data_IF_878998172411
#
_entry.id   IF_878998172411
#
_cell.length_a   1.000
_cell.length_b   1.000
_cell.length_c   1.000
_cell.angle_alpha   90.00
_cell.angle_beta   90.00
_cell.angle_gamma   90.00
#
_symmetry.space_group_name_H-M   'P 1'
#
loop_
_entity.id
_entity.type
_entity.pdbx_description
1 polymer ?
#
# COMPACT_ATOMS: atom_id res chain seq x y z
N UNK A 1 -50.03 -14.34 -7.77
CA UNK A 1 -48.46 -14.34 -7.23
C UNK A 1 -47.84 -12.98 -6.83
N UNK A 2 -47.77 -12.95 -5.54
CA UNK A 2 -46.86 -11.98 -5.00
C UNK A 2 -45.69 -11.46 -6.09
N UNK A 3 -45.31 -10.38 -6.31
CA UNK A 3 -44.27 -9.67 -6.01
C UNK A 3 -43.84 -9.82 -5.11
N UNK A 4 -41.94 -10.33 -5.50
CA UNK A 4 -41.29 -9.87 -4.06
C UNK A 4 -39.90 -9.02 -4.25
N UNK A 5 -40.25 -7.59 -3.97
CA UNK A 5 -39.34 -6.61 -4.36
C UNK A 5 -38.39 -6.83 -3.45
N UNK A 6 -36.91 -6.04 -3.65
CA UNK A 6 -35.94 -6.01 -2.62
C UNK A 6 -35.21 -7.23 -2.19
N UNK A 7 -33.28 -6.70 -2.37
CA UNK A 7 -32.37 -7.06 -1.17
C UNK A 7 -31.84 -5.62 -2.31
N UNK A 8 -31.82 -4.51 -1.35
CA UNK A 8 -31.37 -3.40 -1.25
C UNK A 8 -29.89 -3.85 -0.11
N UNK A 9 -29.03 -3.76 -1.03
CA UNK A 9 -27.91 -4.08 -0.25
C UNK A 9 -27.19 -2.78 0.08
N UNK A 10 -27.81 -1.59 1.05
CA UNK A 10 -26.81 -0.38 1.54
C UNK A 10 -26.22 -0.97 3.24
N UNK A 11 -24.50 -1.44 2.97
CA UNK A 11 -23.85 -0.40 3.76
C UNK A 11 -23.43 0.95 3.07
N UNK A 12 -24.08 1.74 3.05
CA UNK A 12 -23.17 3.20 3.17
C UNK A 12 -21.99 3.36 4.07
N UNK A 13 -20.58 3.03 3.98
CA UNK A 13 -19.64 3.08 4.98
C UNK A 13 -20.12 4.90 4.98
N UNK A 14 -20.01 5.38 6.17
CA UNK A 14 -20.15 7.07 6.44
C UNK A 14 -19.19 7.67 5.72
N UNK A 15 -18.38 7.65 4.72
CA UNK A 15 -17.55 8.23 4.28
C UNK A 15 -18.32 8.57 2.66
N UNK A 16 -18.46 9.87 2.62
CA UNK A 16 -19.73 10.04 1.41
C UNK A 16 -18.85 10.19 -0.18
N UNK A 17 -17.65 9.34 -0.54
CA UNK A 17 -16.92 9.48 -1.57
C UNK A 17 -17.06 7.52 -1.68
N UNK A 18 -16.82 7.30 -2.92
CA UNK A 18 -16.58 6.48 -3.47
C UNK A 18 -15.89 6.19 -4.91
N UNK A 19 -15.01 5.06 -5.54
CA UNK A 19 -14.16 4.70 -6.09
C UNK A 19 -14.96 4.91 -7.63
N UNK A 20 -14.66 5.02 -8.67
CA UNK A 20 -15.54 4.93 -9.71
C UNK A 20 -14.62 4.04 -10.53
N UNK A 21 -15.36 3.21 -11.38
CA UNK A 21 -14.67 1.92 -12.23
C UNK A 21 -13.34 2.06 -13.00
N UNK A 22 -12.68 3.42 -13.25
CA UNK A 22 -11.89 4.21 -13.30
C UNK A 22 -10.48 4.50 -12.36
N UNK A 23 -11.41 3.98 -11.11
CA UNK A 23 -10.22 4.01 -9.83
C UNK A 23 -10.38 5.84 -9.70
N UNK A 24 -11.15 6.90 -9.98
CA UNK A 24 -11.10 7.79 -8.99
C UNK A 24 -11.64 7.90 -7.99
N UNK A 25 -11.27 8.58 -6.94
CA UNK A 25 -12.88 9.37 -5.66
C UNK A 25 -13.14 9.76 -5.77
N UNK A 26 -14.82 10.00 -5.98
CA UNK A 26 -16.04 10.94 -6.56
C UNK A 26 -16.93 10.91 -5.20
N UNK A 27 -17.45 11.97 -5.25
CA UNK A 27 -18.79 12.34 -4.09
C UNK A 27 -19.67 11.51 -4.48
N UNK A 28 -20.61 9.96 -3.87
CA UNK A 28 -21.50 9.82 -3.91
C UNK A 28 -22.75 9.99 -5.03
N UNK A 29 -23.34 11.20 -4.08
CA UNK A 29 -24.04 12.22 -4.83
C UNK A 29 -24.06 12.83 -5.67
N UNK A 30 -22.74 13.78 -5.48
CA UNK A 30 -22.43 15.11 -6.61
C UNK A 30 -21.71 14.55 -7.81
N UNK A 31 -20.66 12.98 -8.06
CA UNK A 31 -20.36 13.18 -8.58
C UNK A 31 -18.53 13.69 -9.01
N UNK A 32 -18.48 14.67 -8.06
CA UNK A 32 -17.42 15.62 -8.02
C UNK A 32 -16.25 15.16 -7.44
N UNK A 33 -15.08 15.32 -8.02
CA UNK A 33 -14.00 14.60 -7.86
C UNK A 33 -13.21 15.01 -5.63
N UNK A 34 -12.55 14.28 -5.61
CA UNK A 34 -12.40 14.75 -3.98
C UNK A 34 -11.80 15.88 -4.01
N UNK A 35 -12.10 16.59 -2.89
CA UNK A 35 -10.87 18.08 -2.66
C UNK A 35 -10.76 17.35 -0.88
N UNK A 36 -9.88 18.30 -0.97
CA UNK A 36 -9.04 18.13 0.60
C UNK A 36 -9.57 19.45 1.21
N UNK A 37 -10.83 19.02 2.25
CA UNK A 37 -10.83 19.88 3.35
C UNK A 37 -9.50 20.77 3.69
N UNK A 38 -9.26 21.92 4.12
CA UNK A 38 -8.45 22.32 4.88
C UNK A 38 -8.84 23.47 5.64
N UNK A 39 -9.19 23.50 7.27
CA UNK A 39 -9.55 24.51 8.34
C UNK A 39 -8.84 24.46 9.00
N UNK A 40 -8.12 25.87 8.59
CA UNK A 40 -7.08 26.69 9.46
C UNK A 40 -7.47 26.73 11.23
N UNK A 41 -8.56 27.03 10.99
CA UNK A 41 -9.50 27.24 12.78
C UNK A 41 -9.45 25.60 13.35
N UNK A 42 -9.29 24.74 12.54
CA UNK A 42 -9.80 23.67 13.58
C UNK A 42 -8.87 22.62 13.00
N UNK A 43 -7.69 22.31 12.98
CA UNK A 43 -6.74 21.24 12.19
C UNK A 43 -6.93 20.18 13.14
N UNK A 44 -7.83 19.66 14.18
CA UNK A 44 -7.90 18.55 14.79
C UNK A 44 -9.16 18.21 13.32
N UNK A 45 -9.86 18.71 13.24
CA UNK A 45 -10.88 18.04 12.48
C UNK A 45 -10.47 18.10 11.21
N UNK A 46 -9.40 18.63 10.59
CA UNK A 46 -8.38 18.27 9.19
C UNK A 46 -7.98 17.11 9.42
N UNK A 47 -7.35 16.72 10.61
CA UNK A 47 -6.51 15.48 10.72
C UNK A 47 -7.90 14.39 11.08
N UNK A 48 -8.81 14.08 11.14
CA UNK A 48 -10.10 13.54 11.64
C UNK A 48 -10.50 13.50 10.04
N UNK A 49 -10.92 13.98 9.07
CA UNK A 49 -11.31 13.82 7.95
C UNK A 49 -9.76 13.20 7.40
N UNK A 50 -8.68 13.61 7.12
CA UNK A 50 -7.17 12.69 6.49
C UNK A 50 -7.36 11.59 7.42
N UNK A 51 -8.00 11.31 8.15
CA UNK A 51 -7.39 9.95 8.90
C UNK A 51 -8.34 9.00 8.71
N UNK A 52 -9.89 9.48 8.46
CA UNK A 52 -11.03 8.74 7.66
C UNK A 52 -10.52 8.57 6.09
N UNK A 53 -10.42 9.37 5.77
CA UNK A 53 -10.12 9.00 4.13
C UNK A 53 -8.99 7.94 3.81
N UNK A 54 -7.66 8.18 4.91
CA UNK A 54 -6.39 7.10 4.53
C UNK A 54 -7.34 5.76 5.28
N UNK A 55 -7.65 5.59 6.24
CA UNK A 55 -8.79 4.31 6.32
C UNK A 55 -9.93 3.84 5.33
N UNK A 56 -10.24 4.68 4.54
CA UNK A 56 -11.06 4.31 3.59
C UNK A 56 -10.31 3.99 2.75
N UNK A 57 -9.36 4.74 2.05
CA UNK A 57 -8.48 4.12 0.71
C UNK A 57 -7.68 2.90 1.25
N UNK A 58 -7.15 2.45 2.35
CA UNK A 58 -6.43 1.43 2.71
C UNK A 58 -7.53 0.17 2.18
N UNK A 59 -8.82 0.34 3.20
CA UNK A 59 -9.28 -0.76 2.93
C UNK A 59 -10.10 -0.93 1.77
N UNK A 60 -10.50 0.00 0.46
CA UNK A 60 -10.15 0.02 -0.58
C UNK A 60 -9.13 -1.01 -1.34
N UNK A 61 -8.47 -0.31 -1.07
CA UNK A 61 -7.39 -0.85 -1.69
C UNK A 61 -7.16 -2.51 -1.46
N UNK A 62 -7.38 -3.04 -0.21
CA UNK A 62 -7.56 -4.65 0.40
C UNK A 62 -8.53 -5.10 -0.42
N UNK A 63 -9.45 -4.18 -0.57
CA UNK A 63 -10.69 -5.17 -1.19
C UNK A 63 -10.02 -5.68 -2.36
N UNK A 64 -9.48 -4.63 -3.04
CA UNK A 64 -9.14 -4.66 -4.36
C UNK A 64 -8.20 -5.76 -4.72
N UNK A 65 -6.84 -5.87 -3.78
CA UNK A 65 -5.93 -6.70 -3.51
C UNK A 65 -6.54 -8.34 -3.55
N UNK A 66 -7.36 -8.67 -2.60
CA UNK A 66 -8.07 -9.76 -2.39
C UNK A 66 -9.04 -10.13 -3.79
N UNK A 67 -9.74 -9.13 -3.94
CA UNK A 67 -11.35 -9.94 -4.80
C UNK A 67 -10.94 -9.44 -6.22
N UNK A 68 -10.15 -8.24 -6.99
CA UNK A 68 -9.22 -8.31 -8.19
C UNK A 68 -8.09 -8.77 -8.62
N UNK A 69 -7.21 -8.66 -7.19
CA UNK A 69 -6.09 -9.56 -7.88
C UNK A 69 -6.05 -10.63 -7.19
N UNK A 70 -6.96 -11.86 -7.12
CA UNK A 70 -6.82 -13.24 -6.08
C UNK A 70 -5.40 -12.93 -5.04
N UNK A 71 -5.11 -12.11 -4.79
CA UNK A 71 -4.08 -12.33 -3.48
C UNK A 71 -4.38 -12.59 -2.07
N UNK A 72 -4.20 -13.14 -1.34
CA UNK A 72 -3.62 -13.64 -0.18
C UNK A 72 -3.59 -13.26 0.94
N UNK A 73 -4.00 -12.95 1.81
CA UNK A 73 -3.88 -12.04 3.26
C UNK A 73 -3.21 -13.07 4.05
N UNK A 74 -1.69 -12.91 4.59
CA UNK A 74 -1.01 -14.15 5.10
C UNK A 74 -0.57 -13.43 6.44
N UNK A 75 -0.98 -13.87 7.83
CA UNK A 75 -0.65 -12.92 8.69
C UNK A 75 1.43 -14.04 9.34
N UNK A 76 1.84 -13.00 9.97
CA UNK A 76 3.22 -13.13 10.17
C UNK A 76 2.69 -13.46 11.60
N UNK A 77 3.49 -14.85 12.27
CA UNK A 77 3.63 -15.14 13.70
C UNK A 77 4.87 -14.38 14.47
N UNK A 78 3.99 -13.58 15.59
CA UNK A 78 4.34 -12.53 16.14
C UNK A 78 5.48 -13.22 17.54
N UNK A 79 6.15 -14.38 17.29
CA UNK A 79 6.54 -15.67 18.46
C UNK A 79 5.84 -14.96 19.65
N UNK A 80 6.84 -14.85 20.69
CA UNK A 80 6.27 -14.54 22.20
C UNK A 80 6.44 -13.10 22.70
N UNK A 81 6.29 -12.38 21.33
CA UNK A 81 6.54 -10.93 21.50
C UNK A 81 4.87 -10.22 21.99
N UNK A 82 4.37 -10.48 23.65
CA UNK A 82 3.08 -10.27 23.90
C UNK A 82 2.48 -8.53 23.52
N UNK A 83 3.20 -7.81 23.39
CA UNK A 83 2.70 -6.53 23.82
C UNK A 83 2.71 -5.43 22.42
N UNK A 84 2.25 -6.25 20.92
CA UNK A 84 2.21 -5.29 20.10
C UNK A 84 1.02 -5.68 19.33
N UNK A 85 0.17 -4.56 19.11
CA UNK A 85 -1.75 -4.34 19.19
C UNK A 85 -1.75 -5.46 17.52
N UNK A 86 -1.71 -5.92 16.32
CA UNK A 86 -1.78 -6.90 15.48
C UNK A 86 -0.44 -7.53 14.96
N UNK A 87 -0.95 -9.18 14.76
CA UNK A 87 0.20 -9.33 13.84
C UNK A 87 0.24 -8.74 12.55
N UNK A 88 1.76 -8.16 12.17
CA UNK A 88 1.94 -7.91 10.68
C UNK A 88 1.82 -9.07 10.50
N UNK A 89 1.13 -8.28 8.54
CA UNK A 89 0.52 -9.45 7.51
C UNK A 89 1.50 -9.26 6.52
N UNK A 90 1.64 -9.70 5.50
CA UNK A 90 1.62 -9.68 3.53
C UNK A 90 0.53 -9.95 3.07
N UNK A 91 0.63 -9.15 1.49
CA UNK A 91 -0.04 -10.24 0.67
C UNK A 91 0.82 -10.49 -0.48
N UNK A 92 0.14 -12.32 -0.46
CA UNK A 92 1.33 -12.87 -2.03
C UNK A 92 -0.46 -13.51 -2.86
N UNK A 93 0.44 -13.72 -4.28
CA UNK A 93 -0.43 -14.66 -5.00
C UNK A 93 -0.26 -16.11 -4.11
N UNK A 94 -1.54 -16.52 -4.36
CA UNK A 94 -1.73 -18.66 -4.33
C UNK A 94 -0.76 -18.97 -4.70
N UNK A 95 0.44 -20.05 -3.68
CA UNK A 95 1.67 -20.38 -4.20
C UNK A 95 2.90 -20.00 -4.67
N UNK A 96 2.75 -18.08 -3.84
CA UNK A 96 3.76 -17.37 -4.75
C UNK A 96 5.39 -17.95 -4.14
N UNK A 97 5.57 -18.39 -2.98
CA UNK A 97 6.94 -19.39 -2.26
C UNK A 97 6.84 -20.54 -3.26
N UNK A 98 6.18 -21.13 -3.62
CA UNK A 98 6.39 -22.49 -4.22
C UNK A 98 7.01 -22.33 -6.01
N UNK A 99 6.73 -21.41 -6.15
CA UNK A 99 6.67 -20.85 -7.76
C UNK A 99 8.11 -20.70 -8.31
N UNK A 100 8.20 -21.11 -8.93
CA UNK A 100 9.35 -22.14 -9.87
C UNK A 100 10.28 -20.82 -10.78
N UNK A 101 9.30 -19.57 -10.74
CA UNK A 101 9.17 -18.54 -11.75
C UNK A 101 10.10 -17.43 -11.01
N UNK A 102 9.65 -15.72 -11.87
CA UNK A 102 9.67 -14.58 -11.21
C UNK A 102 8.37 -14.42 -10.14
N UNK A 103 8.99 -14.54 -9.31
CA UNK A 103 9.06 -13.43 -7.82
C UNK A 103 8.72 -11.97 -7.76
N UNK A 104 7.88 -11.22 -7.79
CA UNK A 104 8.31 -9.86 -7.96
C UNK A 104 7.53 -9.06 -6.04
N UNK A 105 8.73 -8.76 -5.51
CA UNK A 105 8.83 -8.63 -4.18
C UNK A 105 8.45 -6.81 -3.61
N UNK A 106 7.58 -6.34 -3.37
CA UNK A 106 6.89 -4.81 -3.41
C UNK A 106 7.17 -4.65 -1.69
N UNK A 107 8.23 -4.06 -1.72
CA UNK A 107 8.17 -3.07 0.05
C UNK A 107 7.96 -1.95 0.01
N UNK A 108 7.09 -2.08 1.34
CA UNK A 108 6.48 -0.51 1.25
C UNK A 108 7.79 0.51 1.83
N UNK A 109 8.36 1.42 1.38
CA UNK A 109 9.09 2.28 2.20
C UNK A 109 8.51 2.80 3.27
N UNK A 110 9.52 3.40 4.42
CA UNK A 110 9.21 4.10 5.62
C UNK A 110 7.92 4.93 5.29
N UNK A 111 7.30 4.93 7.21
CA UNK A 111 6.07 6.08 7.25
C UNK A 111 4.46 5.73 7.73
N UNK A 112 3.91 5.78 7.51
CA UNK A 112 2.34 5.61 8.23
C UNK A 112 1.65 4.95 7.12
N UNK A 113 2.18 4.88 6.05
CA UNK A 113 0.92 4.41 4.64
C UNK A 113 1.01 2.80 5.11
N UNK A 114 -0.03 2.24 4.48
CA UNK A 114 -0.49 0.98 5.14
C UNK A 114 -0.04 0.51 2.93
N UNK A 115 0.09 -1.01 3.53
CA UNK A 115 0.24 -1.80 2.19
C UNK A 115 -0.27 -1.41 1.00
N UNK A 116 0.14 -1.40 0.04
CA UNK A 116 -0.90 -1.33 -1.25
C UNK A 116 -0.80 0.12 -1.65
N UNK A 117 -0.82 0.96 -0.89
CA UNK A 117 -0.63 2.55 -1.35
C UNK A 117 0.70 3.17 -1.25
N UNK A 118 1.31 4.24 -2.21
CA UNK A 118 2.07 4.35 -2.26
C UNK A 118 1.94 5.97 -1.80
N UNK A 119 0.90 6.61 -2.09
CA UNK A 119 0.53 8.00 -0.88
C UNK A 119 -1.06 8.03 -1.49
N UNK A 120 -1.64 7.88 -0.05
CA UNK A 120 -3.41 8.42 0.13
C UNK A 120 -3.81 9.63 -0.46
N UNK A 121 -2.96 10.77 -0.34
CA UNK A 121 -3.19 11.84 -1.07
C UNK A 121 -3.12 12.01 -2.62
N UNK A 122 -2.36 10.94 -3.36
CA UNK A 122 -1.97 10.62 -4.91
C UNK A 122 -3.30 9.98 -5.01
N UNK A 123 -3.29 8.55 -4.28
CA UNK A 123 -5.08 7.88 -4.58
C UNK A 123 -6.12 8.91 -4.65
N UNK A 124 -6.46 10.22 -3.43
CA UNK A 124 -7.63 10.90 -3.24
C UNK A 124 -7.47 11.92 -4.66
N UNK A 125 -6.28 12.52 -4.86
CA UNK A 125 -6.04 13.32 -6.21
C UNK A 125 -6.01 12.99 -7.34
N UNK A 126 -5.56 12.28 -7.70
CA UNK A 126 -5.09 11.49 -9.22
C UNK A 126 -5.25 9.70 -9.11
N UNK A 127 -6.02 9.52 -8.25
CA UNK A 127 -6.89 7.95 -8.84
C UNK A 127 -6.03 6.81 -8.29
N UNK A 128 -5.91 5.26 -8.31
CA UNK A 128 -5.45 4.14 -7.85
C UNK A 128 -4.54 3.97 -8.83
N UNK A 129 -4.66 4.21 -10.27
CA UNK A 129 -3.59 3.77 -11.09
C UNK A 129 -2.27 4.87 -10.98
N UNK A 130 -2.30 6.07 -10.26
CA UNK A 130 -0.50 6.63 -10.19
C UNK A 130 -0.56 6.83 -8.63
N UNK A 131 -1.72 6.35 -6.85
CA UNK A 131 -1.69 6.83 -5.77
C UNK A 131 -1.56 5.19 -5.14
N UNK A 132 -1.37 3.98 -5.85
CA UNK A 132 -1.56 2.66 -5.44
C UNK A 132 0.19 1.55 -6.40
N UNK A 133 -0.20 0.72 -5.28
CA UNK A 133 0.74 -0.86 -5.84
C UNK A 133 -0.01 -1.20 -6.77
N UNK A 134 -1.43 -1.04 -7.03
CA UNK A 134 -2.48 -2.18 -7.90
C UNK A 134 -2.05 -2.36 -9.07
N UNK A 135 -1.56 -1.55 -9.65
CA UNK A 135 -1.23 -1.49 -11.14
C UNK A 135 0.06 -2.12 -11.41
N UNK A 136 1.23 -2.01 -10.54
CA UNK A 136 2.25 -3.22 -10.73
C UNK A 136 1.92 -4.32 -10.35
N UNK A 137 0.94 -5.14 -9.46
CA UNK A 137 0.75 -5.78 -9.44
C UNK A 137 0.22 -6.70 -10.12
N UNK A 138 -1.41 -5.98 -11.03
CA UNK A 138 -1.99 -6.52 -11.58
C UNK A 138 -0.96 -6.83 -13.26
N UNK A 139 -0.03 -5.80 -13.32
CA UNK A 139 1.74 -6.28 -14.36
C UNK A 139 2.07 -7.43 -14.50
N UNK A 140 2.38 -7.35 -13.17
CA UNK A 140 3.27 -8.83 -12.74
C UNK A 140 1.99 -10.19 -12.44
N UNK A 141 0.92 -10.07 -12.52
CA UNK A 141 0.01 -11.50 -12.34
C UNK A 141 0.20 -11.70 -13.91
N UNK A 142 0.03 -10.54 -14.82
CA UNK A 142 -0.20 -10.77 -16.77
C UNK A 142 1.51 -11.18 -16.91
N UNK A 143 1.81 -11.08 -16.16
CA UNK A 143 3.33 -11.57 -17.01
C UNK A 143 3.69 -12.99 -16.12
N UNK A 144 2.93 -13.65 -15.69
CA UNK A 144 2.91 -14.93 -15.02
C UNK A 144 3.57 -15.05 -14.05
N UNK A 145 4.31 -13.57 -12.91
CA UNK A 145 5.04 -13.60 -11.98
C UNK A 145 4.15 -14.37 -10.60
N UNK A 146 5.00 -14.56 -9.65
CA UNK A 146 4.19 -14.51 -8.66
C UNK A 146 4.60 -12.76 -7.74
N UNK A 147 3.51 -12.97 -6.86
CA UNK A 147 3.49 -11.53 -6.07
C UNK A 147 3.35 -11.49 -4.40
N UNK A 148 4.02 -10.82 -4.26
CA UNK A 148 4.26 -10.62 -2.22
C UNK A 148 4.46 -8.89 -2.33
N UNK A 149 3.62 -8.57 -1.50
CA UNK A 149 3.44 -7.26 -1.06
C UNK A 149 3.97 -7.33 0.74
N UNK A 150 5.20 -5.97 0.88
CA UNK A 150 4.94 -6.04 2.45
C UNK A 150 5.15 -5.02 3.37
N UNK A 151 4.85 -4.62 4.17
CA UNK A 151 4.49 -2.90 4.58
C UNK A 151 5.56 -3.30 5.71
N UNK A 152 6.88 -3.19 6.18
CA UNK A 152 7.93 -3.55 7.49
C UNK A 152 7.29 -2.15 8.20
N UNK A 153 6.52 -0.73 7.73
CA UNK A 153 6.46 0.20 8.92
C UNK A 153 4.97 -0.72 10.19
N UNK A 154 4.19 -1.16 9.78
CA UNK A 154 3.48 -2.15 10.82
C UNK A 154 3.97 -3.24 11.88
N UNK A 155 5.00 -3.08 11.59
CA UNK A 155 5.73 -4.01 13.02
C UNK A 155 7.19 -2.96 13.51
N UNK A 156 7.04 -2.07 13.12
CA UNK A 156 8.18 -1.24 13.68
C UNK A 156 9.99 -1.78 13.27
N UNK A 157 9.79 -2.56 12.27
CA UNK A 157 10.87 -3.49 12.16
C UNK A 157 11.15 -3.02 10.75
N UNK A 158 13.61 -3.13 10.89
CA UNK A 158 13.63 -2.89 9.79
C UNK A 158 12.94 -3.58 8.64
N UNK A 159 13.12 -2.89 7.07
CA UNK A 159 12.66 -3.98 5.82
C UNK A 159 13.20 -5.47 5.99
N UNK A 160 14.64 -5.41 6.68
CA UNK A 160 15.35 -6.43 6.68
C UNK A 160 15.12 -7.55 7.54
N UNK A 161 14.59 -6.69 8.82
CA UNK A 161 14.12 -7.68 9.88
C UNK A 161 12.61 -8.36 9.14
N UNK A 162 11.80 -7.90 8.52
CA UNK A 162 10.71 -8.25 8.05
C UNK A 162 10.37 -9.09 7.16
N UNK A 163 11.71 -9.08 6.42
CA UNK A 163 11.69 -9.69 5.34
C UNK A 163 11.84 -11.36 5.35
N UNK A 164 13.14 -10.80 6.41
CA UNK A 164 13.79 -12.47 7.23
C UNK A 164 12.27 -13.31 8.20
N UNK A 165 11.70 -12.30 8.77
CA UNK A 165 10.24 -12.78 9.43
C UNK A 165 9.25 -13.27 8.55
N UNK A 166 9.07 -12.98 7.44
CA UNK A 166 8.44 -13.03 6.37
C UNK A 166 8.90 -14.73 6.07
N UNK A 167 10.34 -14.83 5.74
CA UNK A 167 11.13 -15.86 5.43
C UNK A 167 10.90 -16.64 6.48
N UNK A 168 10.81 -16.95 7.58
CA UNK A 168 10.92 -17.48 8.41
C UNK A 168 8.95 -18.32 8.89
N UNK A 169 8.51 -17.55 8.61
CA UNK A 169 6.57 -17.84 8.86
C UNK A 169 6.20 -18.61 7.65
N UNK A 170 6.69 -18.30 6.02
CA UNK A 170 6.17 -18.71 5.46
C UNK A 170 6.34 -19.87 4.77
N UNK A 171 7.87 -20.30 4.92
CA UNK A 171 8.15 -21.76 4.78
C UNK A 171 9.76 -22.60 5.24
N UNK A 172 9.82 -23.22 5.69
CA UNK A 172 10.96 -24.24 6.38
C UNK A 172 12.39 -24.06 5.31
N UNK A 173 12.10 -23.62 3.56
CA UNK A 173 12.80 -23.18 2.69
C UNK A 173 13.48 -22.07 2.10
N UNK A 174 12.78 -21.20 2.78
CA UNK A 174 12.45 -20.03 2.27
C UNK A 174 14.27 -18.78 2.67
N UNK A 175 14.15 -19.21 3.57
CA UNK A 175 15.66 -19.10 4.51
C UNK A 175 16.92 -18.82 3.42
N UNK A 176 16.93 -19.55 2.14
CA UNK A 176 18.33 -19.59 1.45
C UNK A 176 18.22 -18.86 0.28
N UNK A 177 16.71 -18.31 -0.50
CA UNK A 177 16.32 -17.66 -1.37
C UNK A 177 16.99 -16.47 -1.33
N UNK A 178 16.34 -15.75 -0.15
CA UNK A 178 15.92 -14.43 0.40
C UNK A 178 17.28 -14.18 1.19
N UNK A 179 17.84 -14.70 1.32
CA UNK A 179 19.68 -14.48 2.31
C UNK A 179 20.38 -13.93 1.06
N UNK A 180 20.14 -14.55 -0.27
CA UNK A 180 20.95 -14.71 -1.72
C UNK A 180 20.64 -13.19 -2.37
N UNK A 181 19.56 -12.55 -1.97
CA UNK A 181 19.41 -11.22 -2.63
C UNK A 181 19.33 -10.35 -1.52
N UNK A 182 20.04 -10.33 -0.51
CA UNK A 182 20.49 -9.67 0.47
C UNK A 182 22.16 -9.47 0.91
N UNK A 183 22.29 -9.92 0.38
CA UNK A 183 23.99 -10.78 1.12
C UNK A 183 24.44 -10.94 -0.52
N UNK A 184 24.33 -10.46 -1.38
CA UNK A 184 25.33 -10.27 -3.11
C UNK A 184 25.42 -9.30 -3.42
N UNK A 185 26.57 -9.22 -2.64
CA UNK A 185 27.32 -7.40 -3.10
C UNK A 185 27.02 -6.95 -4.36
N UNK A 186 26.06 -5.73 -5.31
CA UNK A 186 25.73 -5.42 -6.23
C UNK A 186 26.86 -5.17 -7.34
N UNK A 187 27.05 -6.52 -8.17
CA UNK A 187 28.17 -6.92 -9.13
C UNK A 187 27.48 -6.16 -10.14
N UNK A 188 27.89 -4.76 -10.45
CA UNK A 188 27.67 -4.30 -11.95
C UNK A 188 27.47 -5.45 -12.97
N UNK A 189 26.18 -5.15 -13.05
CA UNK A 189 25.35 -5.80 -14.87
C UNK A 189 24.33 -5.11 -15.27
N UNK A 190 24.89 -3.66 -15.19
CA UNK A 190 24.25 -2.19 -16.06
C UNK A 190 23.28 -3.55 -17.59
N UNK A 191 22.02 -3.98 -17.42
CA UNK A 191 21.01 -3.93 -18.88
C UNK A 191 20.27 -2.71 -18.92
N UNK A 192 20.01 -2.13 -19.94
CA UNK A 192 19.41 -1.16 -20.05
C UNK A 192 17.78 -1.20 -19.73
N UNK A 193 17.02 -0.74 -19.10
CA UNK A 193 15.34 -0.70 -18.64
C UNK A 193 15.67 0.16 -20.05
N UNK A 194 14.84 -0.64 -21.31
CA UNK A 194 14.00 -0.35 -22.17
C UNK A 194 13.35 1.43 -22.32
N UNK A 195 13.40 1.83 -22.56
CA UNK A 195 13.17 3.65 -22.13
C UNK A 195 11.78 3.75 -23.03
N UNK A 196 10.76 3.59 -22.35
CA UNK A 196 9.55 4.76 -22.12
C UNK A 196 8.51 4.47 -21.17
N UNK A 197 9.19 4.98 -19.74
CA UNK A 197 8.56 5.48 -18.79
C UNK A 197 9.26 6.98 -18.73
N UNK A 198 8.48 7.99 -18.37
CA UNK A 198 8.80 9.38 -18.09
C UNK A 198 9.92 9.26 -16.98
N UNK A 199 11.03 9.51 -16.81
CA UNK A 199 11.99 9.81 -15.41
C UNK A 199 11.56 10.96 -14.95
N UNK A 200 11.22 11.44 -15.91
CA UNK A 200 10.98 13.05 -14.70
C UNK A 200 9.97 13.19 -13.74
N UNK A 201 8.77 11.91 -13.35
CA UNK A 201 7.64 12.21 -12.49
C UNK A 201 8.40 11.62 -11.31
N UNK A 202 9.38 10.61 -11.72
CA UNK A 202 9.92 9.69 -10.06
C UNK A 202 10.37 10.81 -9.29
N UNK A 203 11.59 11.70 -9.64
CA UNK A 203 12.51 12.15 -8.61
C UNK A 203 11.43 13.64 -8.45
N UNK A 204 10.50 14.01 -8.71
CA UNK A 204 9.60 15.23 -7.93
C UNK A 204 8.72 14.89 -6.95
N UNK A 205 7.97 13.54 -6.94
CA UNK A 205 7.76 13.06 -5.84
C UNK A 205 7.99 12.90 -4.57
N UNK A 206 9.23 12.07 -5.10
CA UNK A 206 10.31 11.92 -3.70
C UNK A 206 11.17 13.17 -3.01
N UNK A 207 11.32 14.33 -3.90
CA UNK A 207 11.59 15.39 -3.53
C UNK A 207 10.75 16.09 -2.50
N UNK A 208 9.16 16.12 -2.64
CA UNK A 208 8.22 16.57 -2.06
C UNK A 208 7.78 16.00 -0.46
N UNK A 209 7.79 14.37 -0.73
CA UNK A 209 8.28 14.12 0.80
C UNK A 209 9.30 14.14 1.55
N UNK A 210 10.39 14.69 1.23
CA UNK A 210 11.50 15.00 1.47
C UNK A 210 11.36 16.57 2.34
N UNK A 211 11.13 17.29 1.65
CA UNK A 211 10.40 18.52 1.90
C UNK A 211 10.18 18.80 2.82
N UNK A 212 8.67 18.25 2.59
CA UNK A 212 7.88 18.30 3.98
C UNK A 212 7.77 17.56 5.24
N UNK A 213 8.42 16.52 5.26
CA UNK A 213 9.19 16.48 7.08
C UNK A 213 10.33 17.11 7.44
N UNK A 214 10.93 18.26 6.65
CA UNK A 214 11.63 18.92 7.01
C UNK A 214 11.24 20.69 7.52
N UNK A 215 10.19 20.48 7.28
CA UNK A 215 9.56 21.89 7.75
C UNK A 215 8.50 21.64 8.85
N UNK A 216 8.61 20.29 9.25
CA UNK A 216 8.19 20.59 10.61
C UNK A 216 8.99 20.07 12.20
N UNK A 217 9.83 21.19 11.89
CA UNK A 217 11.24 21.24 13.13
C UNK A 217 11.00 22.55 13.90
N UNK A 218 10.05 22.76 14.71
CA UNK A 218 10.08 23.35 16.15
C UNK A 218 10.83 24.32 16.16
N UNK A 219 10.76 26.23 15.72
CA UNK A 219 11.51 27.09 16.39
C UNK A 219 10.57 27.18 17.75
N UNK A 220 11.63 26.51 19.03
CA UNK A 220 11.87 27.41 20.25
C UNK A 220 13.05 27.98 20.39
N UNK A 221 13.18 28.98 21.40
CA UNK A 221 14.17 29.74 21.91
C UNK A 221 14.45 31.21 21.67
N UNK A 222 13.23 31.80 22.68
CA UNK A 222 13.44 32.93 22.51
C UNK A 222 13.23 33.25 24.52
N UNK A 223 14.63 34.11 24.65
CA UNK A 223 14.83 34.64 25.60
C UNK A 223 16.61 35.15 25.68
#
# INVERSE_FOLDING_TARGET
MLESSEVNKKTPSDFPYSFTEDGHLCHVATLKPYKFPFQLKDVQATMREHTTLCCYISQHVYSLLENKCNLIKVYLDKGSRSDSPAPGFVYMSPGALGHHGMLMVLIQGKGTIRCGVWSWRAVAHEGLERGSQIPYVRWALEESCAVLLMNPNEEAMTPEEHVLQVGRDTTTEVCSGLRRFFTQPVASAARPFGTRLDQGTFQHMGAEQQAQESAGGVTEGGV
#
